data_IF_411306922522
#
_entry.id   IF_411306922522
#
_cell.length_a   1.000
_cell.length_b   1.000
_cell.length_c   1.000
_cell.angle_alpha   90.00
_cell.angle_beta   90.00
_cell.angle_gamma   90.00
#
_symmetry.space_group_name_H-M   'P 1'
#
loop_
_entity.id
_entity.type
_entity.pdbx_description
1 polymer ?
#
# COMPACT_ATOMS: atom_id res chain seq x y z
N UNK A 1 21.86 -37.56 -9.66
CA UNK A 1 22.15 -38.81 -10.29
C UNK A 1 23.70 -38.28 -10.28
N UNK A 2 24.48 -37.25 -10.93
CA UNK A 2 25.73 -37.07 -11.67
C UNK A 2 26.41 -37.13 -10.48
N UNK A 3 26.41 -36.04 -9.63
CA UNK A 3 27.21 -36.45 -8.17
C UNK A 3 27.41 -37.41 -7.41
N UNK A 4 25.71 -38.13 -7.36
CA UNK A 4 26.22 -39.52 -6.55
C UNK A 4 27.18 -40.59 -7.42
N UNK A 5 27.02 -40.62 -8.18
CA UNK A 5 28.29 -41.42 -9.18
C UNK A 5 29.80 -40.54 -9.40
N UNK A 6 29.97 -39.35 -9.16
CA UNK A 6 31.51 -38.76 -9.34
C UNK A 6 31.60 -38.97 -7.64
N UNK A 7 31.10 -39.17 -6.87
CA UNK A 7 31.29 -39.24 -5.45
C UNK A 7 31.14 -40.72 -5.10
N UNK A 8 30.71 -41.80 -5.74
CA UNK A 8 31.18 -43.16 -5.54
C UNK A 8 32.47 -43.25 -6.06
N UNK A 9 32.71 -43.09 -7.66
CA UNK A 9 34.18 -43.28 -8.08
C UNK A 9 34.92 -42.55 -7.36
N UNK A 10 34.81 -41.41 -7.07
CA UNK A 10 35.97 -41.22 -5.85
C UNK A 10 35.91 -42.15 -4.60
N UNK A 11 35.45 -43.25 -4.23
CA UNK A 11 35.31 -43.55 -3.01
C UNK A 11 35.06 -42.89 -1.90
N UNK A 12 34.41 -41.44 -1.82
CA UNK A 12 33.81 -40.86 -0.93
C UNK A 12 31.98 -40.96 -0.65
N UNK A 13 31.46 -41.75 -1.21
CA UNK A 13 29.98 -42.18 -0.86
C UNK A 13 30.32 -42.82 0.14
N UNK A 14 29.12 -42.21 1.07
CA UNK A 14 28.92 -43.08 2.47
C UNK A 14 27.78 -44.17 2.24
N UNK A 15 26.53 -43.50 1.97
CA UNK A 15 25.43 -43.62 2.08
C UNK A 15 24.31 -42.64 1.41
N UNK A 16 23.35 -43.70 0.96
CA UNK A 16 21.91 -42.63 0.29
C UNK A 16 21.17 -42.58 0.90
N UNK A 17 20.45 -41.89 1.60
CA UNK A 17 19.52 -41.63 2.00
C UNK A 17 18.18 -41.19 1.46
N UNK A 18 16.76 -41.58 1.64
CA UNK A 18 15.50 -40.92 0.71
C UNK A 18 15.31 -40.05 1.98
N UNK A 19 14.98 -38.96 2.03
CA UNK A 19 14.80 -37.31 2.44
C UNK A 19 13.28 -37.19 2.30
N UNK A 20 12.39 -36.72 2.60
CA UNK A 20 11.11 -35.93 2.38
C UNK A 20 11.46 -34.33 2.89
N UNK A 21 11.35 -33.65 2.02
CA UNK A 21 11.36 -32.20 2.81
C UNK A 21 10.91 -31.37 1.91
N UNK A 22 10.02 -30.40 2.61
CA UNK A 22 9.41 -29.25 1.90
C UNK A 22 10.21 -28.30 0.56
N UNK A 23 9.87 -27.95 -0.90
CA UNK A 23 10.85 -27.10 -1.33
C UNK A 23 9.94 -26.42 -1.68
N UNK A 24 10.78 -25.41 -1.31
CA UNK A 24 9.78 -23.83 -2.04
C UNK A 24 9.26 -23.65 -3.72
N UNK A 25 8.22 -23.59 -3.89
CA UNK A 25 7.64 -23.26 -4.97
C UNK A 25 7.00 -21.79 -5.30
N UNK A 26 6.88 -21.71 -7.06
CA UNK A 26 6.24 -20.04 -7.08
C UNK A 26 4.77 -20.10 -6.99
N UNK A 27 4.45 -19.20 -6.20
CA UNK A 27 3.06 -19.35 -5.51
C UNK A 27 1.97 -19.35 -6.45
N UNK A 28 2.30 -18.66 -7.48
CA UNK A 28 1.22 -18.45 -8.75
C UNK A 28 1.06 -19.82 -9.57
N UNK A 29 1.78 -20.16 -10.17
CA UNK A 29 2.35 -21.78 -10.44
C UNK A 29 2.01 -22.79 -9.51
N UNK A 30 2.78 -22.74 -8.76
CA UNK A 30 2.91 -24.03 -7.70
C UNK A 30 3.13 -25.40 -8.06
N UNK A 31 4.11 -24.89 -9.37
CA UNK A 31 4.71 -25.85 -10.16
C UNK A 31 6.30 -25.61 -10.28
N UNK A 32 6.92 -24.36 -10.95
CA UNK A 32 8.31 -24.42 -10.71
C UNK A 32 8.95 -24.04 -9.43
N UNK A 33 9.33 -24.97 -9.01
CA UNK A 33 10.49 -24.72 -8.02
C UNK A 33 11.81 -23.42 -7.97
N UNK A 34 11.46 -22.77 -6.68
CA UNK A 34 12.29 -21.53 -6.10
C UNK A 34 13.68 -21.88 -5.86
N UNK A 35 14.75 -21.40 -6.52
CA UNK A 35 16.28 -22.01 -6.15
C UNK A 35 16.78 -20.38 -5.96
N UNK A 36 17.43 -20.03 -4.46
CA UNK A 36 18.18 -19.22 -3.89
C UNK A 36 19.03 -18.65 -5.04
N UNK A 37 19.03 -17.30 -5.24
CA UNK A 37 20.27 -16.80 -6.46
C UNK A 37 20.85 -15.30 -6.10
N UNK A 38 21.84 -15.33 -5.40
CA UNK A 38 22.42 -13.97 -5.30
C UNK A 38 22.42 -13.27 -6.31
N UNK A 39 22.38 -11.81 -5.88
CA UNK A 39 22.41 -11.37 -7.14
C UNK A 39 22.61 -9.55 -6.69
N UNK A 40 23.12 -8.77 -6.43
CA UNK A 40 23.11 -7.16 -6.67
C UNK A 40 21.62 -7.27 -6.20
N UNK A 41 21.36 -5.89 -5.90
CA UNK A 41 20.31 -5.44 -5.13
C UNK A 41 20.55 -3.88 -4.78
N UNK A 42 19.30 -2.85 -4.86
CA UNK A 42 19.09 -1.64 -4.16
C UNK A 42 18.73 -1.71 -2.85
N UNK A 43 19.39 -1.41 -2.20
CA UNK A 43 18.67 -1.10 -0.61
C UNK A 43 19.09 0.15 0.08
N UNK A 44 17.47 0.53 0.76
CA UNK A 44 17.55 1.78 1.25
C UNK A 44 17.73 1.50 2.75
N UNK A 45 18.33 2.83 2.88
CA UNK A 45 18.56 2.65 4.40
C UNK A 45 17.16 3.35 5.18
N UNK A 46 16.33 2.44 5.43
CA UNK A 46 14.87 3.37 6.22
C UNK A 46 15.15 3.68 7.78
N UNK A 47 16.18 3.22 8.09
CA UNK A 47 16.11 3.45 9.71
C UNK A 47 16.16 4.95 9.80
N UNK A 48 16.79 5.82 9.77
CA UNK A 48 16.26 7.24 9.92
C UNK A 48 15.10 7.78 9.43
N UNK A 49 14.53 7.54 8.38
CA UNK A 49 13.50 7.85 7.59
C UNK A 49 11.99 6.90 8.81
N UNK A 50 12.08 5.99 9.49
CA UNK A 50 11.34 5.54 10.17
C UNK A 50 11.34 6.35 11.57
N UNK A 51 12.60 6.62 11.94
CA UNK A 51 12.53 7.27 13.61
C UNK A 51 11.60 8.53 13.58
N UNK A 52 11.81 9.55 12.61
CA UNK A 52 11.09 10.38 12.25
C UNK A 52 9.46 10.04 12.06
N UNK A 53 9.02 8.98 11.66
CA UNK A 53 7.70 8.08 11.66
C UNK A 53 7.39 7.94 12.65
N UNK A 54 7.91 7.08 13.46
CA UNK A 54 7.34 6.56 14.84
C UNK A 54 7.52 7.82 15.86
N UNK A 55 8.03 9.05 15.82
CA UNK A 55 7.83 9.67 16.35
C UNK A 55 6.78 10.65 16.07
N UNK A 56 6.66 11.24 14.44
CA UNK A 56 4.98 11.68 14.41
C UNK A 56 3.78 10.89 14.78
N UNK A 57 3.95 9.79 15.05
CA UNK A 57 2.51 9.00 16.13
C UNK A 57 2.90 9.51 17.50
N UNK A 58 4.09 9.19 17.64
CA UNK A 58 3.96 9.14 19.77
C UNK A 58 3.71 10.93 20.04
N UNK A 59 3.76 11.97 18.84
CA UNK A 59 3.57 12.98 19.20
C UNK A 59 2.50 13.75 18.77
N UNK A 60 1.61 12.82 18.66
CA UNK A 60 0.22 13.02 17.62
C UNK A 60 0.05 13.76 16.63
N UNK A 61 0.86 14.27 15.69
CA UNK A 61 0.64 14.56 14.62
C UNK A 61 -0.03 13.46 13.91
N UNK A 62 0.19 12.11 13.57
CA UNK A 62 -0.76 11.45 12.97
C UNK A 62 -1.17 10.48 14.08
N UNK A 63 -2.70 10.44 13.95
CA UNK A 63 -3.49 9.23 14.83
C UNK A 63 -3.65 8.07 14.21
N UNK A 64 -3.55 7.12 14.56
CA UNK A 64 -4.21 5.29 14.05
C UNK A 64 -5.69 4.85 15.22
N UNK A 65 -6.35 4.97 14.43
CA UNK A 65 -7.57 4.39 15.07
C UNK A 65 -7.78 3.26 14.38
N UNK A 66 -8.25 1.95 15.08
CA UNK A 66 -8.49 2.31 16.62
C UNK A 66 -7.07 2.31 17.34
N UNK A 67 -6.53 2.33 18.16
CA UNK A 67 -5.20 2.43 18.66
C UNK A 67 -4.50 1.12 18.73
N UNK A 68 -5.44 0.38 18.95
CA UNK A 68 -4.53 -1.24 19.34
C UNK A 68 -3.59 -1.44 18.03
N UNK A 69 -3.64 -0.94 17.05
CA UNK A 69 -3.07 -0.61 15.32
C UNK A 69 -1.78 0.35 16.02
N UNK A 70 -1.47 1.28 16.80
CA UNK A 70 -0.53 2.00 16.59
C UNK A 70 0.72 0.71 17.44
N UNK A 71 0.44 0.25 18.02
CA UNK A 71 1.67 -1.15 18.74
C UNK A 71 2.03 -1.88 17.50
N UNK A 72 1.36 -2.44 16.35
CA UNK A 72 2.13 -2.88 15.29
C UNK A 72 3.08 -2.21 14.66
N UNK A 73 2.20 -1.09 13.82
CA UNK A 73 3.16 0.52 13.32
C UNK A 73 4.56 0.18 13.88
N UNK A 74 4.53 0.42 15.41
CA UNK A 74 5.66 0.88 16.20
C UNK A 74 6.58 -0.78 16.35
N UNK A 75 6.27 -1.56 16.28
CA UNK A 75 6.99 -2.70 16.23
C UNK A 75 7.53 -3.11 15.03
N UNK A 76 7.07 -2.76 13.85
CA UNK A 76 7.54 -2.68 12.56
C UNK A 76 8.62 -1.75 12.57
N UNK A 77 8.47 -0.34 12.70
CA UNK A 77 9.52 0.79 12.67
C UNK A 77 10.65 0.90 12.94
N UNK A 78 10.24 0.40 14.57
CA UNK A 78 11.46 0.26 15.64
C UNK A 78 12.15 -1.43 15.22
N UNK A 79 11.82 -2.33 14.59
CA UNK A 79 12.72 -3.47 14.21
C UNK A 79 12.71 -3.02 12.46
N UNK A 80 12.72 -1.87 12.20
CA UNK A 80 12.89 -2.29 10.67
C UNK A 80 14.73 -2.40 10.00
N UNK A 81 14.39 -2.91 8.40
CA UNK A 81 15.48 -3.44 8.04
C UNK A 81 15.47 -2.95 6.63
N UNK A 82 16.94 -2.96 6.24
CA UNK A 82 16.93 -1.97 5.44
C UNK A 82 15.65 -2.67 3.85
N UNK A 83 15.57 -1.47 3.41
CA UNK A 83 14.39 -1.96 2.13
C UNK A 83 14.69 -2.42 0.94
N UNK A 84 14.97 -3.56 0.52
CA UNK A 84 15.28 -3.82 -1.01
C UNK A 84 14.58 -3.24 -1.79
N UNK A 85 14.78 -1.95 -2.81
CA UNK A 85 13.80 -1.65 -3.52
C UNK A 85 13.30 -1.74 -5.20
N UNK A 86 14.97 -2.81 -5.26
CA UNK A 86 14.62 -3.43 -7.03
C UNK A 86 14.21 -4.87 -7.43
N UNK A 87 13.66 -4.73 -7.99
CA UNK A 87 12.30 -6.11 -8.39
C UNK A 87 13.14 -5.98 -10.35
N UNK A 88 13.25 -7.51 -10.58
CA UNK A 88 13.53 -8.13 -11.84
C UNK A 88 12.26 -8.48 -12.47
N UNK A 89 11.53 -7.51 -13.22
CA UNK A 89 10.10 -7.41 -13.86
C UNK A 89 10.74 -6.64 -15.12
N UNK A 90 9.67 -6.70 -16.50
CA UNK A 90 10.02 -6.61 -17.36
C UNK A 90 9.12 -5.42 -17.39
N UNK A 91 8.39 -5.14 -16.55
CA UNK A 91 7.84 -3.84 -16.68
C UNK A 91 7.29 -3.14 -15.65
N UNK A 92 7.84 -1.81 -15.54
CA UNK A 92 7.68 -1.04 -14.34
C UNK A 92 8.58 0.26 -14.18
N UNK A 93 8.41 1.19 -13.45
CA UNK A 93 9.62 2.23 -13.41
C UNK A 93 11.23 1.70 -13.42
N UNK A 94 11.60 1.81 -13.68
CA UNK A 94 13.12 1.68 -14.12
C UNK A 94 14.29 2.10 -13.31
N UNK A 95 14.91 1.62 -12.70
CA UNK A 95 15.84 2.37 -11.58
C UNK A 95 16.49 3.52 -12.27
N UNK A 96 16.60 5.07 -12.12
CA UNK A 96 17.33 5.60 -13.39
C UNK A 96 18.85 5.53 -12.48
N UNK A 97 19.61 4.61 -12.79
CA UNK A 97 20.48 4.52 -13.07
C UNK A 97 21.58 3.92 -13.56
N UNK A 98 23.00 4.19 -14.10
CA UNK A 98 23.61 4.11 -15.05
C UNK A 98 25.12 3.43 -15.00
N UNK A 99 25.89 2.28 -15.16
CA UNK A 99 26.63 1.80 -14.52
C UNK A 99 27.77 2.00 -15.74
N UNK A 100 29.19 2.48 -15.38
CA UNK A 100 30.23 2.77 -16.40
C UNK A 100 31.88 1.98 -15.27
N UNK A 101 32.60 2.17 -16.24
CA UNK A 101 34.28 1.84 -15.56
C UNK A 101 34.58 2.91 -14.56
N UNK A 102 35.03 2.33 -13.66
CA UNK A 102 35.79 3.51 -12.78
C UNK A 102 36.97 3.51 -13.14
N UNK A 103 37.78 5.08 -13.50
CA UNK A 103 38.98 5.30 -13.43
C UNK A 103 39.66 5.24 -12.60
N UNK A 104 39.76 4.33 -12.09
CA UNK A 104 41.00 4.44 -10.77
C UNK A 104 41.91 3.06 -11.37
N UNK A 105 43.12 3.02 -10.96
CA UNK A 105 43.77 1.98 -11.11
C UNK A 105 43.44 0.90 -11.83
N UNK A 106 43.78 -0.07 -12.75
CA UNK A 106 43.27 -1.07 -13.35
C UNK A 106 43.40 -1.95 -12.10
N UNK A 107 42.23 -3.38 -12.12
CA UNK A 107 42.97 -3.79 -11.15
C UNK A 107 43.91 -4.99 -11.92
N UNK A 108 45.02 -5.27 -11.04
CA UNK A 108 45.84 -6.52 -11.76
C UNK A 108 44.91 -7.81 -12.55
N UNK A 109 43.55 -7.95 -12.37
CA UNK A 109 42.60 -9.23 -13.07
C UNK A 109 41.83 -7.69 -13.95
N UNK A 110 42.01 -7.53 -15.31
CA UNK A 110 41.14 -6.63 -16.22
C UNK A 110 39.45 -7.84 -16.18
N UNK A 111 39.16 -8.89 -15.35
CA UNK A 111 37.69 -9.01 -14.96
C UNK A 111 37.00 -8.72 -13.67
N UNK A 112 38.14 -8.23 -13.20
CA UNK A 112 37.60 -7.21 -12.04
C UNK A 112 37.50 -5.74 -11.81
N UNK A 113 37.16 -5.08 -12.17
CA UNK A 113 36.37 -3.89 -12.46
C UNK A 113 35.54 -2.99 -11.95
N UNK A 114 35.86 -2.24 -11.07
CA UNK A 114 34.77 -1.24 -10.10
C UNK A 114 33.82 -0.38 -11.09
N UNK A 115 32.87 -0.44 -10.56
CA UNK A 115 31.69 0.35 -11.69
C UNK A 115 31.66 1.84 -10.70
N UNK A 116 31.69 2.76 -12.17
CA UNK A 116 31.25 3.74 -11.72
C UNK A 116 29.70 4.00 -12.04
N UNK A 117 28.97 4.42 -10.68
CA UNK A 117 27.57 4.63 -10.89
C UNK A 117 27.37 6.10 -10.90
N UNK A 118 26.47 6.41 -11.65
CA UNK A 118 25.34 7.83 -12.11
C UNK A 118 23.87 7.48 -12.20
N UNK A 119 23.52 8.40 -11.38
CA UNK A 119 22.33 8.80 -10.95
C UNK A 119 21.71 9.78 -11.55
N UNK A 120 21.16 9.87 -12.70
CA UNK A 120 19.85 11.22 -12.96
C UNK A 120 18.90 11.09 -13.51
N UNK A 121 18.47 12.18 -13.86
CA UNK A 121 16.28 12.00 -14.08
C UNK A 121 16.75 11.59 -15.76
N UNK A 122 17.63 11.91 -16.68
CA UNK A 122 17.32 11.36 -17.81
C UNK A 122 18.78 11.22 -18.38
N UNK A 123 18.73 10.13 -19.48
CA UNK A 123 20.05 9.95 -20.10
C UNK A 123 20.79 10.91 -21.22
N UNK A 124 20.35 12.48 -21.20
CA UNK A 124 21.05 13.32 -21.62
C UNK A 124 21.86 13.84 -20.70
N UNK A 125 21.33 13.87 -19.03
CA UNK A 125 22.36 14.12 -17.74
C UNK A 125 23.21 13.34 -17.75
N UNK A 126 22.78 11.75 -17.78
CA UNK A 126 23.62 11.50 -17.30
C UNK A 126 25.07 11.17 -18.55
N UNK A 127 24.98 11.46 -19.75
CA UNK A 127 25.41 11.77 -21.30
C UNK A 127 26.64 12.59 -20.82
N UNK A 128 26.24 13.71 -19.96
CA UNK A 128 27.10 15.14 -20.01
C UNK A 128 27.65 15.18 -18.63
N UNK A 129 27.62 14.46 -17.43
CA UNK A 129 28.24 13.94 -16.13
C UNK A 129 28.82 12.99 -16.75
N UNK A 130 28.61 11.44 -17.06
CA UNK A 130 29.58 10.90 -17.81
C UNK A 130 30.99 11.34 -18.81
N UNK A 131 30.17 12.55 -19.85
CA UNK A 131 31.25 12.37 -20.41
C UNK A 131 32.58 13.50 -19.81
N UNK A 132 31.78 14.13 -18.85
CA UNK A 132 32.52 15.00 -18.19
C UNK A 132 33.29 14.28 -16.84
N UNK A 133 33.26 13.32 -16.58
CA UNK A 133 34.21 12.12 -15.40
C UNK A 133 34.77 11.82 -16.89
N UNK A 134 35.06 10.91 -17.82
CA UNK A 134 35.17 10.32 -18.56
C UNK A 134 36.15 10.94 -19.57
N UNK A 135 35.86 12.47 -19.89
CA UNK A 135 36.89 13.48 -20.50
C UNK A 135 36.73 12.88 -22.09
N UNK A 136 35.50 11.96 -22.47
CA UNK A 136 35.72 11.94 -23.69
C UNK A 136 34.23 10.88 -23.30
N UNK A 137 33.63 10.98 -25.28
CA UNK A 137 31.88 10.94 -25.60
C UNK A 137 31.84 9.31 -24.87
N UNK A 138 30.46 9.05 -24.36
CA UNK A 138 29.92 8.00 -23.95
C UNK A 138 29.16 7.10 -25.07
N UNK A 139 28.97 5.50 -24.90
CA UNK A 139 28.13 5.23 -25.68
C UNK A 139 27.26 4.08 -25.16
N UNK A 140 25.80 4.54 -24.93
CA UNK A 140 24.55 3.68 -24.05
C UNK A 140 25.06 1.86 -24.66
N UNK A 141 24.56 1.03 -23.50
CA UNK A 141 24.43 -0.46 -24.11
C UNK A 141 23.36 -0.95 -23.75
N UNK A 142 22.22 -1.45 -24.74
CA UNK A 142 21.01 -2.30 -24.11
C UNK A 142 20.88 -3.23 -23.52
N UNK A 143 22.54 -4.04 -24.19
CA UNK A 143 22.24 -5.59 -23.33
C UNK A 143 23.48 -5.66 -22.54
N UNK A 144 23.55 -6.49 -21.39
CA UNK A 144 24.46 -7.10 -20.53
C UNK A 144 26.08 -7.51 -21.07
N UNK A 145 25.49 -8.73 -22.12
CA UNK A 145 27.03 -9.20 -22.79
C UNK A 145 27.77 -8.02 -23.38
N UNK A 146 26.84 -6.96 -24.64
CA UNK A 146 27.79 -6.38 -25.07
C UNK A 146 28.44 -4.79 -24.20
N UNK A 147 27.72 -4.90 -23.32
CA UNK A 147 28.22 -3.77 -22.64
C UNK A 147 29.83 -4.34 -21.75
N UNK A 148 29.68 -5.84 -21.16
CA UNK A 148 30.73 -6.29 -20.44
C UNK A 148 32.08 -6.39 -21.39
N UNK A 149 31.61 -6.84 -22.73
CA UNK A 149 32.93 -7.01 -23.52
C UNK A 149 33.29 -5.54 -24.17
N UNK A 150 31.71 -4.52 -23.96
CA UNK A 150 32.78 -2.98 -24.72
C UNK A 150 33.47 -2.52 -22.85
N UNK A 151 33.27 -2.72 -21.56
CA UNK A 151 34.16 -2.16 -20.66
C UNK A 151 35.50 -3.55 -20.75
N UNK A 152 35.28 -4.57 -20.83
CA UNK A 152 37.17 -5.20 -21.47
C UNK A 152 37.58 -4.43 -22.28
N UNK A 153 37.42 -4.41 -23.50
CA UNK A 153 38.15 -3.54 -24.30
C UNK A 153 38.61 -2.07 -24.38
N UNK A 154 37.46 -1.31 -23.12
CA UNK A 154 37.67 -0.44 -22.84
C UNK A 154 38.92 -0.32 -21.63
N UNK A 155 38.68 -1.13 -21.03
CA UNK A 155 40.26 -1.37 -19.62
C UNK A 155 41.60 -1.56 -20.17
N UNK A 156 41.23 -2.58 -20.87
CA UNK A 156 42.79 -3.07 -21.79
C UNK A 156 42.86 -1.97 -22.47
N UNK A 157 42.40 -1.52 -23.35
CA UNK A 157 43.01 0.08 -24.16
C UNK A 157 43.05 1.43 -23.34
N UNK A 158 42.91 1.58 -22.15
CA UNK A 158 42.74 2.84 -21.75
C UNK A 158 44.04 3.67 -21.64
N UNK A 159 45.32 3.30 -21.89
CA UNK A 159 46.61 3.90 -21.80
C UNK A 159 46.71 4.73 -23.58
N UNK A 160 46.28 3.44 -24.28
CA UNK A 160 45.60 3.98 -25.59
C UNK A 160 44.39 4.85 -26.09
N UNK A 161 43.69 4.42 -27.57
CA UNK A 161 42.39 4.78 -27.60
C UNK A 161 41.85 3.70 -27.18
N UNK A 162 40.62 3.66 -26.14
CA UNK A 162 39.68 3.01 -25.44
C UNK A 162 38.20 2.97 -26.51
N UNK A 163 38.41 4.15 -27.16
CA UNK A 163 37.12 4.64 -27.35
C UNK A 163 36.39 5.32 -26.48
N UNK A 164 35.10 4.88 -27.30
CA UNK A 164 33.64 5.76 -26.23
C UNK A 164 33.43 5.56 -24.98
N UNK A 165 33.50 5.84 -23.74
CA UNK A 165 33.45 5.04 -22.48
C UNK A 165 31.44 4.00 -22.46
N UNK A 166 31.91 3.25 -22.49
CA UNK A 166 30.13 2.22 -22.12
C UNK A 166 29.76 2.63 -20.66
N UNK A 167 28.06 2.85 -21.11
CA UNK A 167 27.39 2.84 -19.87
C UNK A 167 26.82 1.71 -20.53
N UNK A 168 26.14 1.70 -19.19
CA UNK A 168 24.58 0.62 -19.00
C UNK A 168 23.65 1.00 -17.73
N UNK A 169 22.04 0.88 -18.62
CA UNK A 169 21.62 1.49 -17.65
C UNK A 169 20.90 -0.33 -16.80
N UNK A 170 20.93 0.34 -15.57
CA UNK A 170 19.96 -1.13 -14.76
C UNK A 170 19.21 -1.23 -15.04
N UNK A 171 18.76 -2.69 -15.49
CA UNK A 171 17.74 -3.02 -15.76
C UNK A 171 16.56 -3.56 -15.25
N UNK A 172 16.84 -3.32 -13.51
CA UNK A 172 15.85 -3.42 -12.53
C UNK A 172 14.75 -2.37 -12.37
N UNK A 173 13.77 -2.56 -11.71
CA UNK A 173 12.43 -1.92 -11.62
C UNK A 173 12.05 -1.41 -10.01
N UNK A 174 11.81 -0.34 -10.23
CA UNK A 174 11.85 -0.14 -8.21
C UNK A 174 10.61 -0.59 -8.06
N UNK A 175 10.30 -1.15 -6.60
CA UNK A 175 9.20 -1.73 -5.99
C UNK A 175 7.75 -1.18 -6.39
N UNK A 176 6.89 -1.51 -6.35
CA UNK A 176 5.32 -1.08 -6.50
C UNK A 176 5.28 -0.32 -5.63
N UNK A 177 5.90 -1.09 -4.15
CA UNK A 177 5.13 -0.17 -2.80
C UNK A 177 6.25 1.36 -2.93
N UNK A 178 7.46 1.39 -3.40
CA UNK A 178 8.14 2.31 -3.80
C UNK A 178 7.34 3.75 -3.87
N UNK A 179 6.79 3.67 -5.64
CA UNK A 179 5.79 4.54 -6.17
C UNK A 179 4.81 4.91 -5.09
N UNK A 180 4.22 3.60 -4.61
CA UNK A 180 2.52 3.75 -3.70
C UNK A 180 3.33 4.57 -2.52
N UNK A 181 4.58 4.91 -1.97
CA UNK A 181 4.89 5.47 -0.91
C UNK A 181 4.73 7.07 -1.05
N UNK A 182 5.00 7.20 -2.18
CA UNK A 182 4.79 8.94 -2.88
C UNK A 182 3.29 9.23 -3.14
N UNK A 183 2.48 8.64 -3.36
CA UNK A 183 1.09 8.59 -3.49
C UNK A 183 0.39 9.64 -2.94
N UNK A 184 0.67 10.06 -1.81
CA UNK A 184 0.20 11.32 -1.14
C UNK A 184 0.43 12.69 -1.49
N UNK A 185 1.42 12.84 -2.26
CA UNK A 185 2.33 14.23 -2.84
C UNK A 185 2.44 14.55 -4.21
N UNK A 186 3.01 12.85 -5.09
CA UNK A 186 2.55 12.78 -6.04
C UNK A 186 1.84 12.64 -7.32
N UNK A 187 0.94 12.30 -6.64
CA UNK A 187 -0.89 12.61 -7.35
C UNK A 187 -1.11 13.88 -7.17
N UNK A 188 -0.40 15.33 -6.54
CA UNK A 188 -1.03 16.37 -6.37
C UNK A 188 0.14 17.30 -7.00
N UNK A 189 1.17 16.77 -7.99
CA UNK A 189 1.77 17.33 -8.58
C UNK A 189 3.34 17.99 -8.24
N UNK A 190 3.65 16.87 -6.96
CA UNK A 190 4.91 16.99 -6.65
C UNK A 190 6.20 16.65 -7.68
N UNK A 191 6.99 17.20 -7.44
CA UNK A 191 7.46 18.11 -7.16
C UNK A 191 7.32 19.75 -7.27
N UNK A 192 6.34 19.92 -8.41
CA UNK A 192 6.06 21.52 -8.25
C UNK A 192 5.31 21.64 -7.39
N UNK A 193 5.46 23.13 -6.70
CA UNK A 193 4.21 23.32 -6.04
C UNK A 193 3.18 23.69 -6.00
N UNK A 194 2.07 22.53 -6.62
CA UNK A 194 0.95 23.17 -7.16
C UNK A 194 -0.15 23.56 -6.26
N UNK A 195 -1.57 24.27 -6.82
CA UNK A 195 -2.43 24.70 -5.92
C UNK A 195 -2.94 23.41 -5.26
N UNK A 196 -3.13 22.40 -5.86
CA UNK A 196 -3.40 21.16 -5.16
C UNK A 196 -2.88 20.36 -4.06
N UNK A 197 -1.48 20.54 -4.17
CA UNK A 197 -0.64 19.62 -3.27
C UNK A 197 -0.48 20.98 -1.78
N UNK A 198 -0.29 22.53 -2.54
CA UNK A 198 -0.88 23.60 -1.03
C UNK A 198 -2.40 23.08 -0.44
N UNK A 199 -2.99 22.85 -0.86
CA UNK A 199 -5.07 22.80 -0.79
C UNK A 199 -4.72 20.93 0.27
N UNK A 200 -4.27 19.94 -0.12
CA UNK A 200 -4.63 18.90 -0.21
C UNK A 200 -3.58 17.67 0.68
N UNK A 201 -2.48 18.65 0.79
CA UNK A 201 -1.61 17.79 1.44
C UNK A 201 -1.76 19.15 2.62
N UNK A 202 -1.02 18.05 3.87
CA UNK A 202 -1.76 16.74 4.17
C UNK A 202 -3.02 16.66 4.02
N UNK A 203 -3.21 15.21 4.03
CA UNK A 203 -4.64 14.53 3.75
C UNK A 203 -5.12 14.43 4.94
N UNK A 204 -6.44 14.65 5.45
CA UNK A 204 -7.11 14.55 6.55
C UNK A 204 -6.65 13.10 7.11
N UNK A 205 -7.70 12.31 6.36
CA UNK A 205 -7.79 10.88 6.93
C UNK A 205 -6.80 10.06 5.48
N UNK A 206 -6.57 9.03 6.23
CA UNK A 206 -6.17 7.71 5.25
C UNK A 206 -7.06 6.42 5.32
N UNK A 207 -7.52 5.71 4.97
CA UNK A 207 -8.31 4.69 5.18
C UNK A 207 -8.01 3.32 4.83
N UNK A 208 -7.22 2.15 5.28
CA UNK A 208 -6.98 0.97 4.82
C UNK A 208 -7.14 -0.21 5.98
N UNK A 209 -6.71 -1.18 5.72
CA UNK A 209 -6.75 -2.58 6.21
C UNK A 209 -5.51 -2.26 6.94
N UNK A 210 -5.45 -3.25 8.23
CA UNK A 210 -4.08 -3.28 8.73
C UNK A 210 -3.35 -4.29 7.78
N UNK A 211 -3.17 -5.25 7.28
CA UNK A 211 -2.38 -6.27 6.91
C UNK A 211 -1.67 -5.32 5.94
N UNK A 212 -1.65 -3.94 5.31
CA UNK A 212 -0.72 -2.97 4.64
C UNK A 212 -0.22 -1.91 5.41
N UNK A 213 -0.33 -1.80 6.71
CA UNK A 213 0.19 -0.73 7.65
C UNK A 213 1.28 -0.73 7.14
N UNK A 214 2.18 -1.75 7.40
CA UNK A 214 3.87 -1.77 6.97
C UNK A 214 4.21 -0.87 5.60
N UNK A 215 3.42 -1.84 4.78
CA UNK A 215 3.68 -1.95 3.21
C UNK A 215 3.20 -0.78 2.75
N UNK A 216 2.46 0.19 3.18
CA UNK A 216 1.67 0.99 2.76
C UNK A 216 1.71 2.31 3.62
N UNK A 217 0.99 2.59 4.60
CA UNK A 217 1.19 3.26 5.56
C UNK A 217 2.37 4.46 6.29
N UNK A 218 3.07 3.01 6.80
CA UNK A 218 4.51 3.52 7.40
C UNK A 218 5.52 4.14 6.38
N UNK A 219 5.09 3.07 4.73
CA UNK A 219 6.18 4.11 3.91
C UNK A 219 6.08 5.08 3.06
N UNK A 220 4.25 5.64 3.38
CA UNK A 220 4.14 6.61 3.29
C UNK A 220 4.50 8.11 4.18
N UNK A 221 4.38 7.60 5.49
CA UNK A 221 4.75 8.09 6.40
C UNK A 221 6.42 8.39 6.41
N UNK A 222 7.22 7.68 6.20
CA UNK A 222 8.89 7.88 6.10
C UNK A 222 9.04 8.64 4.41
N UNK A 223 8.42 8.78 3.65
CA UNK A 223 8.52 9.34 2.79
C UNK A 223 7.73 11.11 2.56
N UNK A 224 6.77 11.01 3.30
CA UNK A 224 6.01 12.53 3.11
C UNK A 224 6.97 12.92 4.25
N UNK A 225 7.49 12.94 5.74
CA UNK A 225 8.43 13.46 6.02
C UNK A 225 9.78 13.50 5.86
N UNK A 226 10.03 13.06 4.82
CA UNK A 226 11.45 13.31 4.08
C UNK A 226 11.73 13.74 3.23
N UNK A 227 10.47 13.69 2.04
CA UNK A 227 10.38 15.06 1.36
C UNK A 227 9.56 16.26 1.69
N UNK A 228 8.74 16.01 2.33
CA UNK A 228 7.65 17.26 2.71
C UNK A 228 7.84 17.92 4.02
N UNK A 229 8.87 17.13 4.43
CA UNK A 229 8.96 17.46 6.24
C UNK A 229 8.04 18.03 6.80
N UNK A 230 6.74 17.30 6.52
CA UNK A 230 5.47 17.57 6.93
C UNK A 230 4.35 15.82 6.66
N UNK A 231 4.05 15.65 7.49
CA UNK A 231 3.35 14.16 8.03
C UNK A 231 2.20 13.92 6.18
N UNK A 232 2.29 12.75 5.54
CA UNK A 232 0.79 12.45 4.89
C UNK A 232 -0.43 12.83 5.23
N UNK A 233 -1.05 12.48 6.13
CA UNK A 233 -2.20 12.81 6.86
C UNK A 233 -1.93 12.68 8.38
N UNK A 234 -3.14 12.96 8.57
CA UNK A 234 -3.62 13.31 10.23
C UNK A 234 -4.07 12.20 11.08
N UNK A 235 -5.25 11.30 10.53
CA UNK A 235 -5.62 10.44 10.90
C UNK A 235 -5.36 8.96 9.92
N UNK A 236 -4.86 7.84 10.20
CA UNK A 236 -5.35 6.98 10.07
C UNK A 236 -6.29 5.38 10.33
N UNK A 237 -7.61 5.50 9.81
CA UNK A 237 -8.00 4.86 10.08
C UNK A 237 -8.34 3.16 9.70
N UNK A 238 -7.96 2.56 10.46
CA UNK A 238 -8.00 1.04 10.04
C UNK A 238 -9.40 0.65 9.79
N UNK A 239 -9.32 -0.04 9.02
CA UNK A 239 -10.78 -1.14 8.46
C UNK A 239 -10.91 -2.16 8.52
N UNK A 240 -12.06 -2.96 9.01
CA UNK A 240 -12.14 -4.71 8.99
C UNK A 240 -12.02 -4.82 8.01
N UNK A 241 -11.49 -6.32 7.65
CA UNK A 241 -11.64 -7.13 6.60
C UNK A 241 -12.72 -7.38 5.91
N UNK A 242 -13.78 -7.82 5.18
CA UNK A 242 -15.10 -8.55 5.00
C UNK A 242 -14.45 -10.33 4.67
N UNK A 243 -15.10 -11.06 5.17
CA UNK A 243 -15.01 -12.34 4.98
C UNK A 243 -16.38 -12.48 4.41
N UNK A 244 -15.93 -14.08 4.00
CA UNK A 244 -17.30 -14.92 3.27
C UNK A 244 -18.45 -15.02 4.81
N UNK A 245 -19.50 -15.43 4.29
CA UNK A 245 -20.38 -16.04 5.58
C UNK A 245 -19.53 -16.90 6.39
N UNK A 246 -19.20 -17.93 5.96
CA UNK A 246 -18.09 -18.22 6.60
C UNK A 246 -16.61 -18.34 7.72
N UNK A 247 -16.65 -16.96 7.11
CA UNK A 247 -15.46 -16.21 8.01
C UNK A 247 -14.13 -16.62 7.41
N UNK A 248 -14.23 -16.62 5.71
CA UNK A 248 -12.70 -16.95 5.14
C UNK A 248 -12.74 -15.86 4.14
N UNK A 249 -10.78 -15.42 4.31
CA UNK A 249 -10.75 -14.36 3.21
C UNK A 249 -11.34 -14.39 1.98
N UNK A 250 -11.74 -13.47 1.38
CA UNK A 250 -12.24 -13.54 0.07
C UNK A 250 -11.08 -14.11 -1.13
N UNK A 251 -11.08 -14.72 -1.92
CA UNK A 251 -9.74 -14.64 -2.85
C UNK A 251 -10.61 -15.48 -4.39
N UNK A 252 -10.13 -14.76 -5.31
CA UNK A 252 -10.48 -15.05 -7.17
C UNK A 252 -10.08 -16.90 -7.27
N UNK A 253 -8.97 -17.30 -6.40
CA UNK A 253 -8.86 -18.19 -6.55
C UNK A 253 -9.73 -19.34 -5.98
N UNK A 254 -9.93 -19.25 -4.81
CA UNK A 254 -11.10 -20.11 -3.90
C UNK A 254 -12.29 -19.90 -4.61
N UNK A 255 -13.00 -18.71 -5.24
CA UNK A 255 -14.20 -18.75 -5.80
C UNK A 255 -15.44 -18.40 -4.94
N UNK A 256 -15.01 -17.67 -3.95
CA UNK A 256 -15.45 -16.94 -2.69
C UNK A 256 -15.87 -15.69 -2.54
N UNK A 257 -15.47 -14.97 -3.41
CA UNK A 257 -15.57 -13.59 -3.61
C UNK A 257 -17.25 -13.13 -3.89
N UNK A 258 -17.96 -12.45 -3.44
CA UNK A 258 -19.19 -11.85 -3.30
C UNK A 258 -18.75 -10.53 -4.01
N UNK A 259 -19.18 -10.37 -5.39
CA UNK A 259 -19.28 -9.07 -5.78
C UNK A 259 -20.29 -8.14 -5.49
N UNK A 260 -19.85 -7.05 -5.26
CA UNK A 260 -20.59 -6.30 -4.41
C UNK A 260 -21.53 -5.51 -5.16
N UNK A 261 -21.50 -5.35 -6.93
CA UNK A 261 -22.71 -4.99 -7.66
C UNK A 261 -23.51 -6.02 -7.56
N UNK A 262 -23.57 -7.28 -7.84
CA UNK A 262 -24.71 -8.40 -7.34
C UNK A 262 -25.40 -7.76 -6.06
N UNK A 263 -24.80 -7.69 -4.89
CA UNK A 263 -25.57 -7.30 -4.06
C UNK A 263 -26.43 -5.66 -4.40
N UNK A 264 -25.72 -5.06 -4.91
CA UNK A 264 -26.09 -3.72 -5.19
C UNK A 264 -27.65 -3.99 -6.08
N UNK A 265 -27.77 -4.84 -7.15
CA UNK A 265 -28.09 -5.00 -8.28
C UNK A 265 -29.71 -5.70 -7.03
N UNK A 266 -29.87 -6.50 -6.49
CA UNK A 266 -30.81 -7.50 -5.70
C UNK A 266 -31.63 -6.26 -5.02
N UNK A 267 -30.54 -5.74 -3.91
CA UNK A 267 -30.81 -5.52 -2.00
C UNK A 267 -30.75 -3.39 -2.48
N UNK A 268 -30.17 -2.81 -3.27
CA UNK A 268 -29.68 -1.53 -3.56
C UNK A 268 -28.71 -1.42 -2.78
N UNK A 269 -27.65 -0.25 -2.95
CA UNK A 269 -26.73 0.17 -2.72
C UNK A 269 -26.96 1.07 -1.16
N UNK A 270 -27.60 1.43 -1.03
CA UNK A 270 -27.51 1.86 0.68
C UNK A 270 -27.94 0.72 1.37
N UNK A 271 -28.73 -0.26 0.92
CA UNK A 271 -28.74 -1.41 2.04
C UNK A 271 -27.31 -2.07 2.09
N UNK A 272 -26.71 -2.09 1.11
CA UNK A 272 -25.28 -3.12 1.46
C UNK A 272 -24.38 -1.66 2.30
N UNK A 273 -24.08 -0.54 1.83
CA UNK A 273 -23.63 0.20 2.76
C UNK A 273 -23.81 0.53 4.12
N UNK A 274 -24.76 0.35 4.45
CA UNK A 274 -25.49 0.16 5.85
C UNK A 274 -25.65 -0.75 6.59
N UNK A 275 -25.58 -2.29 5.76
CA UNK A 275 -24.67 -3.46 6.24
C UNK A 275 -23.23 -3.63 6.79
N UNK A 276 -22.70 -2.80 6.13
CA UNK A 276 -21.21 -2.84 5.99
C UNK A 276 -20.96 -1.71 7.61
N UNK A 277 -21.72 -0.81 7.20
CA UNK A 277 -21.38 0.25 8.66
C UNK A 277 -21.99 -0.64 9.68
N UNK A 278 -23.12 -1.13 10.33
CA UNK A 278 -23.77 -1.88 11.49
C UNK A 278 -22.67 -3.30 11.76
N UNK A 279 -22.18 -3.71 11.02
CA UNK A 279 -20.93 -4.96 10.89
C UNK A 279 -19.66 -4.15 11.26
N UNK A 280 -19.35 -3.01 11.27
CA UNK A 280 -18.32 -2.47 11.33
C UNK A 280 -17.24 -2.12 12.73
N UNK A 281 -17.89 -2.87 13.52
CA UNK A 281 -17.39 -3.10 15.18
C UNK A 281 -16.05 -3.42 15.25
N UNK A 282 -15.37 -2.12 15.72
CA UNK A 282 -14.14 -1.98 16.16
C UNK A 282 -12.64 -3.37 16.09
N UNK A 283 -11.93 -3.55 15.40
CA UNK A 283 -11.14 -4.67 15.44
C UNK A 283 -11.65 -5.93 15.33
N UNK A 284 -12.64 -6.00 14.68
CA UNK A 284 -13.58 -7.60 14.07
C UNK A 284 -13.74 -7.71 12.79
N UNK A 285 -13.31 -8.47 12.21
CA UNK A 285 -13.55 -8.86 10.92
C UNK A 285 -14.87 -9.00 10.59
N UNK A 286 -15.59 -8.35 9.83
CA UNK A 286 -16.71 -8.26 8.87
C UNK A 286 -16.99 -9.85 8.27
N UNK A 287 -18.42 -10.63 8.77
CA UNK A 287 -18.76 -11.86 8.15
C UNK A 287 -20.29 -10.80 6.98
N UNK A 288 -19.78 -10.97 5.96
CA UNK A 288 -20.89 -10.58 4.91
C UNK A 288 -21.72 -11.93 4.39
N UNK A 289 -23.27 -11.25 5.12
CA UNK A 289 -24.17 -12.46 4.47
C UNK A 289 -24.99 -12.07 3.93
N UNK A 290 -25.75 -12.64 2.88
CA UNK A 290 -26.85 -12.04 1.92
C UNK A 290 -27.77 -11.56 3.08
N UNK A 291 -28.27 -12.16 4.03
CA UNK A 291 -29.20 -12.15 5.10
C UNK A 291 -29.18 -10.67 5.75
N UNK A 292 -28.35 -10.34 6.01
CA UNK A 292 -27.84 -9.05 6.75
C UNK A 292 -28.93 -7.77 5.77
N UNK A 293 -27.96 -8.00 4.70
CA UNK A 293 -28.03 -7.18 3.81
C UNK A 293 -29.16 -6.90 2.92
N UNK A 294 -30.24 -7.99 3.18
CA UNK A 294 -31.85 -8.01 3.06
C UNK A 294 -32.74 -7.47 4.25
N UNK A 295 -31.79 -7.37 5.10
CA UNK A 295 -32.86 -6.76 6.58
C UNK A 295 -32.32 -5.32 6.67
N UNK A 296 -31.17 -4.63 6.16
CA UNK A 296 -31.07 -3.43 5.89
C UNK A 296 -31.97 -2.84 4.72
N UNK A 297 -32.04 -3.44 3.82
CA UNK A 297 -32.73 -3.13 2.73
C UNK A 297 -34.24 -2.99 3.55
N UNK A 298 -34.69 -3.92 4.38
CA UNK A 298 -36.05 -3.80 4.59
C UNK A 298 -36.27 -2.29 5.74
N UNK A 299 -34.99 -2.12 6.30
CA UNK A 299 -35.05 -0.57 7.19
C UNK A 299 -35.21 0.45 6.29
N UNK A 300 -34.15 0.74 5.40
CA UNK A 300 -34.37 1.42 4.03
C UNK A 300 -35.80 1.83 3.39
N UNK A 301 -36.39 0.55 2.89
CA UNK A 301 -38.21 0.60 2.73
C UNK A 301 -38.63 1.20 3.52
N UNK A 302 -38.93 1.02 5.35
CA UNK A 302 -39.33 1.49 6.20
C UNK A 302 -39.26 2.86 6.19
N UNK A 303 -38.07 3.36 6.05
CA UNK A 303 -38.02 5.04 6.41
C UNK A 303 -38.76 5.36 4.93
N UNK A 304 -38.40 4.75 3.90
CA UNK A 304 -38.98 5.58 2.60
C UNK A 304 -40.70 5.60 2.83
N UNK A 305 -40.92 4.22 3.05
CA UNK A 305 -42.33 4.46 3.51
C UNK A 305 -42.78 5.62 4.77
N UNK A 306 -42.17 5.68 5.52
CA UNK A 306 -42.88 6.37 6.66
C UNK A 306 -42.59 7.90 6.09
N UNK A 307 -41.53 8.28 5.19
CA UNK A 307 -41.36 9.57 4.70
C UNK A 307 -42.54 9.72 3.90
N UNK A 308 -43.02 8.88 2.53
CA UNK A 308 -44.03 8.83 1.86
C UNK A 308 -45.51 8.82 2.83
N UNK A 309 -45.48 7.88 3.65
CA UNK A 309 -46.60 8.34 4.52
C UNK A 309 -46.67 10.13 4.67
N UNK A 310 -45.45 10.71 5.30
CA UNK A 310 -45.76 11.85 6.31
C UNK A 310 -46.08 12.83 4.97
N UNK A 311 -45.46 12.83 3.53
CA UNK A 311 -46.21 13.41 2.34
C UNK A 311 -47.47 13.51 2.19
N UNK A 312 -47.87 12.47 2.21
CA UNK A 312 -49.51 11.77 1.72
C UNK A 312 -50.50 12.55 2.69
N UNK A 313 -49.85 13.23 3.99
CA UNK A 313 -50.47 13.60 5.08
C UNK A 313 -50.07 15.22 5.06
N UNK A 314 -49.52 15.51 4.00
CA UNK A 314 -49.18 17.10 3.64
C UNK A 314 -48.18 17.47 5.32
N UNK A 315 -47.71 16.03 5.76
CA UNK A 315 -46.82 16.80 7.33
C UNK A 315 -45.30 16.92 6.88
N UNK A 316 -44.92 17.07 5.65
CA UNK A 316 -43.85 17.93 4.82
C UNK A 316 -43.67 19.30 5.09
N UNK A 317 -42.86 20.03 5.24
CA UNK A 317 -42.23 21.80 5.54
C UNK A 317 -41.76 21.89 6.59
N UNK A 318 -40.97 21.92 7.29
CA UNK A 318 -40.37 22.32 8.15
C UNK A 318 -39.32 23.84 8.04
N UNK A 319 -39.89 25.27 8.47
CA UNK A 319 -38.52 26.28 8.32
C UNK A 319 -37.48 26.06 8.62
N UNK A 320 -37.06 24.17 9.57
CA UNK A 320 -35.84 24.38 9.77
C UNK A 320 -36.37 24.59 11.79
N UNK A 321 -37.02 25.14 12.13
CA UNK A 321 -36.67 25.35 13.87
C UNK A 321 -37.53 23.73 14.18
N UNK A 322 -37.31 23.74 15.49
CA UNK A 322 -37.73 22.89 16.68
C UNK A 322 -39.38 23.37 16.71
N UNK A 323 -40.62 22.10 16.70
CA UNK A 323 -42.05 22.77 16.68
C UNK A 323 -41.98 23.10 18.37
N UNK A 324 -42.66 24.16 18.82
CA UNK A 324 -43.14 24.19 20.12
C UNK A 324 -44.73 23.23 20.32
N UNK A 325 -43.68 22.18 20.76
CA UNK A 325 -44.83 20.98 20.89
C UNK A 325 -45.54 20.95 22.34
N UNK A 326 -46.68 20.75 21.93
CA UNK A 326 -47.70 21.15 23.33
C UNK A 326 -48.22 19.61 23.91
N UNK A 327 -48.49 18.37 23.07
CA UNK A 327 -48.66 17.25 23.09
C UNK A 327 -47.42 16.46 23.85
N UNK A 328 -47.70 16.03 25.18
CA UNK A 328 -46.68 15.24 25.47
C UNK A 328 -45.68 14.16 24.89
N UNK A 329 -46.25 13.20 23.85
CA UNK A 329 -46.01 12.35 23.22
C UNK A 329 -44.95 13.05 21.77
N UNK A 330 -45.49 14.26 21.47
CA UNK A 330 -44.27 15.31 20.79
C UNK A 330 -43.02 16.03 21.55
N UNK A 331 -43.42 16.48 22.64
CA UNK A 331 -42.18 16.21 23.35
C UNK A 331 -41.35 15.58 23.42
N UNK A 332 -41.45 14.23 23.89
CA UNK A 332 -41.35 13.13 24.07
C UNK A 332 -40.42 13.00 22.75
N UNK A 333 -41.09 12.17 21.27
CA UNK A 333 -40.32 12.45 20.43
C UNK A 333 -38.78 13.36 19.87
N UNK A 334 -39.39 14.60 19.85
CA UNK A 334 -38.42 15.62 19.75
C UNK A 334 -37.32 15.07 20.78
N UNK A 335 -37.28 15.12 22.16
CA UNK A 335 -36.53 15.16 22.87
C UNK A 335 -35.25 13.67 22.64
N UNK A 336 -36.35 12.77 22.15
CA UNK A 336 -35.43 11.48 21.72
C UNK A 336 -35.01 11.78 20.29
N UNK A 337 -35.06 12.17 19.57
CA UNK A 337 -34.34 12.37 18.55
C UNK A 337 -33.35 13.47 18.84
N UNK A 338 -33.42 14.41 19.33
CA UNK A 338 -32.26 15.52 19.80
C UNK A 338 -30.73 13.92 20.87
N UNK A 339 -31.76 13.45 21.39
CA UNK A 339 -30.50 12.19 22.13
C UNK A 339 -29.64 11.32 20.87
N UNK A 340 -30.69 10.72 20.28
CA UNK A 340 -29.78 9.76 18.85
C UNK A 340 -29.10 10.60 18.20
N UNK A 341 -29.35 12.14 17.84
CA UNK A 341 -28.34 13.11 17.09
C UNK A 341 -27.14 13.05 17.55
N UNK A 342 -27.10 13.44 18.91
CA UNK A 342 -25.92 13.78 19.77
C UNK A 342 -25.12 12.30 19.80
N UNK A 343 -26.00 10.96 20.11
CA UNK A 343 -25.22 9.30 19.85
C UNK A 343 -24.66 9.51 18.89
N UNK A 344 -25.12 9.86 17.77
CA UNK A 344 -24.81 9.27 16.35
C UNK A 344 -23.49 10.34 16.06
N UNK A 345 -23.36 11.80 16.42
CA UNK A 345 -22.47 12.46 15.94
C UNK A 345 -21.32 12.44 17.27
N UNK A 346 -21.13 11.97 18.22
CA UNK A 346 -20.26 11.44 18.94
C UNK A 346 -19.75 10.16 18.48
N UNK A 347 -20.48 9.23 17.89
CA UNK A 347 -20.35 7.73 17.30
C UNK A 347 -19.59 7.87 15.89
N UNK A 348 -19.61 9.13 14.86
CA UNK A 348 -18.90 9.31 14.23
C UNK A 348 -17.71 10.00 14.23
N UNK A 349 -17.55 10.95 15.20
CA UNK A 349 -16.63 11.46 15.31
C UNK A 349 -15.29 10.57 16.04
N UNK A 350 -15.96 9.42 16.81
CA UNK A 350 -14.73 8.50 17.19
C UNK A 350 -15.10 7.45 16.30
N UNK A 351 -14.97 7.78 14.80
CA UNK A 351 -14.81 6.33 14.07
C UNK A 351 -15.95 4.78 14.46
N UNK A 352 -17.16 5.45 15.13
CA UNK A 352 -17.81 3.95 15.72
C UNK A 352 -19.11 3.91 14.90
N UNK A 353 -18.61 3.51 13.69
CA UNK A 353 -19.83 3.16 12.68
C UNK A 353 -21.15 2.30 12.85
N UNK A 354 -20.65 1.14 13.66
CA UNK A 354 -21.77 0.25 13.82
C UNK A 354 -22.85 0.93 15.09
N UNK A 355 -21.90 1.85 15.89
CA UNK A 355 -22.48 2.71 17.19
C UNK A 355 -23.84 3.13 16.28
N UNK A 356 -22.86 3.81 15.35
CA UNK A 356 -23.81 5.58 14.65
C UNK A 356 -24.81 4.36 13.92
N UNK A 357 -24.72 3.61 13.48
CA UNK A 357 -26.14 2.75 12.47
C UNK A 357 -27.22 2.21 13.54
N UNK A 358 -26.42 1.37 14.57
CA UNK A 358 -27.39 0.40 15.60
C UNK A 358 -28.00 1.57 16.33
N UNK A 359 -27.83 2.80 16.92
CA UNK A 359 -28.68 4.36 17.35
C UNK A 359 -29.46 4.81 16.49
N UNK A 360 -29.40 4.55 14.73
CA UNK A 360 -30.29 5.18 14.15
C UNK A 360 -31.03 4.14 14.15
N UNK A 361 -31.03 2.74 13.78
CA UNK A 361 -31.63 0.85 13.66
C UNK A 361 -32.87 1.32 15.15
N UNK A 362 -32.25 1.19 15.85
CA UNK A 362 -33.01 1.32 17.34
C UNK A 362 -33.68 2.53 17.92
N UNK A 363 -33.67 3.89 16.88
CA UNK A 363 -34.75 4.88 16.94
C UNK A 363 -35.65 4.53 16.33
N UNK A 364 -35.61 4.29 14.68
CA UNK A 364 -36.48 4.21 13.71
C UNK A 364 -37.07 3.10 14.39
N UNK A 365 -36.88 1.78 14.38
CA UNK A 365 -37.46 0.68 14.95
C UNK A 365 -38.72 0.87 16.10
N UNK A 366 -37.56 1.29 16.97
CA UNK A 366 -38.52 1.31 18.44
C UNK A 366 -38.74 2.58 18.96
N UNK A 367 -38.69 4.25 18.37
CA UNK A 367 -39.68 5.55 18.90
C UNK A 367 -40.27 5.79 17.71
N UNK A 368 -40.12 5.67 16.47
CA UNK A 368 -41.15 6.31 15.44
C UNK A 368 -41.76 5.62 14.82
#
# INVERSE_FOLDING_TARGET
>A
ARVVADLEELGLLDNIEDIVHAVPHDEKTKTVILEPYLTEQWYMNVTPLAEKAVTAVEDGRTRIVPDQWRNVYFNWLKNIQPWCISRQLWWGHQIPAWYGPLLQKPPDDPHLYERKLFVEETEDEVQRGAEEYYGRPVKFFTKQEEFKAAIENFVLNYQGDPGPAPLFRDEDVLDTWFSSALWPFSTLGWPEETTELKRFYPTSVLITAFDIIFFWVARMMMMGLHFKDEVPFHEVFIHNRVLDERGQKMSKTKGNVVDPLVLIEKYGADALRFSLCIAAGQGRDIRLGTNRVETCRNFGTKLWNAARFAEMNDAFGSDGQIPDAQATVNRWIIGETAKVREEVDAALTAYRFNDAANALYVFVWGKV
#
